data_IF_986562726638
#
_entry.id   IF_986562726638
#
_cell.length_a   1.000
_cell.length_b   1.000
_cell.length_c   1.000
_cell.angle_alpha   90.00
_cell.angle_beta   90.00
_cell.angle_gamma   90.00
#
_symmetry.space_group_name_H-M   'P 1'
#
loop_
_entity.id
_entity.type
_entity.pdbx_description
1 polymer ?
#
# COMPACT_ATOMS: atom_id res chain seq x y z
N UNK A 1 -21.53 2.61 5.06
CA UNK A 1 -21.79 2.85 4.02
C UNK A 1 -21.90 3.58 3.70
N UNK A 2 -22.42 4.94 3.77
CA UNK A 2 -22.92 6.11 3.78
C UNK A 2 -21.23 6.68 3.69
N UNK A 3 -20.80 6.58 5.36
CA UNK A 3 -19.78 7.24 5.76
C UNK A 3 -18.37 6.59 4.74
N UNK A 4 -18.48 5.42 4.67
CA UNK A 4 -17.41 5.44 3.78
C UNK A 4 -17.15 5.76 2.46
N UNK A 5 -18.37 5.93 1.55
CA UNK A 5 -17.65 6.45 0.70
C UNK A 5 -17.69 8.07 0.83
N UNK A 6 -17.86 8.76 1.68
CA UNK A 6 -17.45 9.66 2.13
C UNK A 6 -16.31 10.18 2.25
N UNK A 7 -15.24 8.91 3.28
CA UNK A 7 -14.31 8.88 3.07
C UNK A 7 -13.27 8.46 2.50
N UNK A 8 -14.10 7.57 1.82
CA UNK A 8 -13.07 7.10 -0.32
C UNK A 8 -12.73 8.55 -0.33
N UNK A 9 -13.83 9.30 -1.20
CA UNK A 9 -13.74 10.36 -2.01
C UNK A 9 -12.90 11.69 -1.29
N UNK A 10 -12.57 11.33 -0.10
CA UNK A 10 -11.62 12.35 0.80
C UNK A 10 -10.74 11.52 0.54
N UNK A 11 -10.10 10.40 1.00
CA UNK A 11 -8.75 10.05 0.87
C UNK A 11 -8.51 10.45 -0.69
N UNK A 12 -9.26 10.20 -1.75
CA UNK A 12 -8.89 10.30 -3.03
C UNK A 12 -8.27 11.41 -3.39
N UNK A 13 -8.69 12.55 -2.67
CA UNK A 13 -8.23 14.04 -2.53
C UNK A 13 -7.18 14.21 -1.88
N UNK A 14 -7.14 13.78 -0.70
CA UNK A 14 -5.73 14.18 -0.21
C UNK A 14 -4.59 13.25 -0.91
N UNK A 15 -4.68 11.98 -1.30
CA UNK A 15 -3.75 11.20 -2.10
C UNK A 15 -3.26 11.57 -3.23
N UNK A 16 -4.18 12.66 -3.76
CA UNK A 16 -3.87 13.34 -5.04
C UNK A 16 -3.19 14.98 -4.63
N UNK A 17 -2.87 15.20 -3.45
CA UNK A 17 -2.36 16.51 -3.21
C UNK A 17 -0.94 16.30 -3.18
N UNK A 18 -0.08 17.76 -3.31
CA UNK A 18 0.93 17.81 -3.32
C UNK A 18 1.94 18.28 -2.20
N UNK A 19 1.46 18.29 -1.38
CA UNK A 19 1.45 18.26 0.67
C UNK A 19 1.90 17.36 0.85
N UNK A 20 2.95 17.03 0.99
CA UNK A 20 3.33 15.07 1.42
C UNK A 20 2.75 14.64 2.75
N UNK A 21 2.82 15.81 3.58
CA UNK A 21 1.91 15.02 5.15
C UNK A 21 -0.02 15.04 4.25
N UNK A 22 -0.44 15.64 3.67
CA UNK A 22 -1.99 15.34 3.43
C UNK A 22 -2.00 14.10 2.46
N UNK A 23 -1.09 14.25 1.51
CA UNK A 23 -0.93 12.77 1.05
C UNK A 23 -0.58 11.69 1.85
N UNK A 24 0.27 11.48 2.86
CA UNK A 24 0.27 10.44 3.88
C UNK A 24 -0.59 10.18 4.47
N UNK A 25 -1.10 11.18 4.74
CA UNK A 25 -2.49 10.98 5.92
C UNK A 25 -3.54 10.24 4.65
N UNK A 26 -4.09 10.59 3.61
CA UNK A 26 -4.81 9.61 2.74
C UNK A 26 -4.58 8.57 2.62
N UNK A 27 -2.91 8.28 2.73
CA UNK A 27 -2.72 6.55 2.06
C UNK A 27 -2.92 5.71 3.69
N UNK A 28 -2.72 6.58 5.05
CA UNK A 28 -2.77 6.05 6.01
C UNK A 28 -4.67 5.65 6.85
N UNK A 29 -5.27 7.01 5.76
CA UNK A 29 -6.94 6.06 6.01
C UNK A 29 -7.29 5.05 6.04
N UNK A 30 -6.72 5.19 4.11
CA UNK A 30 -7.08 3.90 3.40
C UNK A 30 -6.32 2.77 4.03
N UNK A 31 -5.18 2.65 4.51
CA UNK A 31 -4.63 1.23 5.07
C UNK A 31 -5.42 1.41 6.61
N UNK A 32 -6.30 2.35 7.28
CA UNK A 32 -6.63 1.84 8.84
C UNK A 32 -7.52 1.66 8.33
N UNK A 33 -8.53 1.75 7.08
CA UNK A 33 -9.79 1.86 7.20
C UNK A 33 -10.73 0.55 6.13
N UNK A 34 -9.72 0.50 5.51
CA UNK A 34 -9.93 0.08 3.85
C UNK A 34 -9.53 -1.16 3.58
N UNK A 35 -8.55 -2.07 4.83
CA UNK A 35 -7.56 -3.23 3.83
C UNK A 35 -8.49 -4.31 5.02
N UNK A 36 -9.32 -4.15 5.56
CA UNK A 36 -10.49 -5.33 6.39
C UNK A 36 -12.08 -5.63 5.80
N UNK A 37 -12.84 -5.31 6.44
CA UNK A 37 -13.73 -5.64 6.15
C UNK A 37 -14.24 -4.58 4.85
N UNK A 38 -14.28 -3.56 4.89
CA UNK A 38 -14.28 -2.72 3.55
C UNK A 38 -13.76 -2.53 2.65
N UNK A 39 -12.97 -3.85 2.28
CA UNK A 39 -11.77 -3.43 1.37
C UNK A 39 -12.40 -4.05 0.05
N UNK A 40 -11.94 -3.42 -0.66
CA UNK A 40 -12.20 -3.38 -2.64
C UNK A 40 -10.89 -3.28 -3.00
N UNK A 41 -10.37 -4.38 -3.97
CA UNK A 41 -9.37 -4.38 -4.93
C UNK A 41 -8.97 -3.57 -5.78
N UNK A 42 -9.52 -2.15 -5.91
CA UNK A 42 -9.73 -1.40 -6.39
C UNK A 42 -8.98 0.16 -5.90
N UNK A 43 -8.78 -0.28 -4.44
CA UNK A 43 -8.42 0.74 -3.40
C UNK A 43 -6.76 0.68 -3.59
N UNK A 44 -6.34 -0.53 -4.03
CA UNK A 44 -5.13 -0.89 -4.19
C UNK A 44 -4.02 -0.13 -5.41
N UNK A 45 -5.11 0.54 -6.05
CA UNK A 45 -5.01 1.59 -7.24
C UNK A 45 -4.60 2.71 -6.74
N UNK A 46 -5.05 3.16 -5.60
CA UNK A 46 -4.62 4.61 -4.79
C UNK A 46 -3.18 5.02 -4.58
N UNK A 47 -2.79 4.24 -4.07
CA UNK A 47 -1.22 4.01 -3.59
C UNK A 47 -0.33 3.98 -4.82
N UNK A 48 -0.77 3.11 -5.59
CA UNK A 48 0.03 3.12 -6.75
C UNK A 48 0.45 3.95 -7.54
N UNK A 49 -0.50 4.98 -7.94
CA UNK A 49 -0.86 6.42 -8.77
C UNK A 49 -0.13 7.24 -7.78
N UNK A 50 0.11 7.32 -6.69
CA UNK A 50 1.22 8.40 -5.94
C UNK A 50 2.64 8.57 -6.25
N UNK A 51 3.03 9.39 -7.09
CA UNK A 51 4.10 10.09 -7.61
C UNK A 51 4.88 10.97 -7.08
N UNK A 52 6.17 10.48 -6.21
CA UNK A 52 6.99 11.30 -5.01
C UNK A 52 8.09 11.23 -5.11
N UNK A 53 8.91 12.12 -4.66
CA UNK A 53 10.36 11.77 -4.34
C UNK A 53 10.60 11.95 -3.06
N UNK A 54 9.56 12.47 -2.42
CA UNK A 54 9.76 12.58 -0.89
C UNK A 54 9.28 11.13 -0.29
N UNK A 55 10.81 10.76 0.97
CA UNK A 55 11.09 10.17 1.30
C UNK A 55 9.98 9.36 2.33
N UNK A 56 9.13 10.48 3.08
CA UNK A 56 8.15 9.68 3.79
C UNK A 56 6.71 9.62 3.55
N UNK A 57 6.76 9.71 2.03
CA UNK A 57 5.52 9.45 0.91
C UNK A 57 5.81 8.16 0.63
N UNK A 58 7.41 7.72 0.41
CA UNK A 58 7.25 6.55 -0.71
C UNK A 58 7.34 5.69 0.69
N UNK A 59 7.52 5.96 2.31
CA UNK A 59 7.72 5.01 3.15
C UNK A 59 5.94 4.54 3.69
N UNK A 60 5.56 5.58 3.26
CA UNK A 60 4.22 5.41 3.33
C UNK A 60 3.31 4.59 2.45
N UNK A 61 3.76 4.73 1.28
CA UNK A 61 3.36 3.87 0.62
C UNK A 61 3.80 2.14 0.52
N UNK A 62 5.00 2.11 1.18
CA UNK A 62 5.84 0.54 1.47
C UNK A 62 4.91 0.06 2.19
N UNK A 63 4.66 0.64 3.31
CA UNK A 63 3.79 0.54 4.51
C UNK A 63 2.47 -0.01 4.32
N UNK A 64 1.51 0.43 3.59
CA UNK A 64 0.56 0.15 3.13
C UNK A 64 0.56 -0.78 2.33
N UNK A 65 1.32 -1.04 1.39
CA UNK A 65 1.64 -2.34 0.26
C UNK A 65 1.68 -3.46 1.52
N UNK A 66 2.63 -3.33 2.44
CA UNK A 66 3.32 -4.33 3.34
C UNK A 66 2.00 -4.70 3.59
N UNK A 67 1.26 -4.44 4.40
CA UNK A 67 0.11 -4.26 5.26
C UNK A 67 -0.91 -4.79 4.75
N UNK A 68 -1.07 -4.17 3.26
CA UNK A 68 -1.93 -5.34 2.27
C UNK A 68 -1.69 -6.49 2.18
N UNK A 69 -0.27 -6.85 2.08
CA UNK A 69 0.20 -8.01 1.61
C UNK A 69 -0.60 -9.18 2.81
N UNK A 70 -0.30 -8.38 3.79
CA UNK A 70 -0.54 -9.36 5.48
C UNK A 70 -2.26 -9.24 5.41
N UNK A 71 -3.18 -8.33 5.08
CA UNK A 71 -4.41 -9.06 5.06
C UNK A 71 -4.92 -9.08 3.90
N UNK A 72 -4.74 -9.10 2.59
CA UNK A 72 -5.50 -9.10 1.28
C UNK A 72 -3.97 -9.81 0.09
N UNK A 73 -2.87 -10.67 0.57
CA UNK A 73 -1.96 -11.15 -0.41
C UNK A 73 -2.80 -11.37 -1.77
N UNK A 74 -3.80 -12.02 -1.99
CA UNK A 74 -3.81 -12.76 -3.16
C UNK A 74 -4.20 -11.18 -3.97
N UNK A 75 -5.03 -10.12 -3.21
CA UNK A 75 -4.87 -9.20 -4.24
C UNK A 75 -3.96 -7.90 -4.47
N UNK A 76 -3.08 -8.07 -3.40
CA UNK A 76 -2.04 -7.30 -3.04
C UNK A 76 -0.48 -7.86 -3.95
N UNK A 77 -0.09 -8.96 -3.72
CA UNK A 77 0.89 -9.54 -4.71
C UNK A 77 1.35 -9.26 -5.80
N UNK A 78 0.32 -9.11 -6.98
CA UNK A 78 0.25 -8.89 -8.15
C UNK A 78 0.83 -7.19 -8.36
N UNK A 79 0.76 -6.35 -7.25
CA UNK A 79 1.24 -5.39 -7.21
C UNK A 79 2.66 -5.00 -7.36
N UNK A 80 3.57 -6.72 -6.61
CA UNK A 80 4.77 -6.35 -6.59
C UNK A 80 4.66 -7.37 -8.11
N UNK A 81 4.48 -8.43 -7.82
CA UNK A 81 4.57 -9.40 -9.32
C UNK A 81 4.95 -7.90 -10.46
N UNK A 82 4.09 -7.48 -10.77
CA UNK A 82 4.02 -6.55 -11.75
C UNK A 82 4.96 -5.56 -11.90
N UNK A 83 5.13 -5.00 -11.02
CA UNK A 83 6.43 -3.97 -10.88
C UNK A 83 6.30 -2.46 -10.78
N UNK A 84 4.41 -2.69 -10.06
CA UNK A 84 3.99 -1.51 -10.29
C UNK A 84 4.38 -0.15 -9.28
N UNK A 85 5.07 -0.51 -8.77
CA UNK A 85 5.92 0.80 -7.63
C UNK A 85 6.97 0.82 -8.32
N UNK A 86 7.91 2.15 -7.78
CA UNK A 86 9.11 2.71 -8.25
C UNK A 86 10.24 1.49 -7.18
N UNK A 87 11.34 1.29 -7.99
CA UNK A 87 12.28 0.34 -7.48
C UNK A 87 12.25 0.54 -5.91
N UNK A 88 12.71 1.61 -5.22
CA UNK A 88 12.51 1.51 -3.69
C UNK A 88 11.97 1.35 -2.98
N UNK A 89 10.62 1.21 -3.41
CA UNK A 89 9.24 1.54 -2.56
C UNK A 89 8.85 0.22 -2.89
N UNK A 90 9.41 -0.56 -4.38
CA UNK A 90 9.29 -1.93 -4.24
C UNK A 90 10.11 -2.71 -3.26
N UNK A 91 10.89 -2.64 -3.38
CA UNK A 91 11.70 -3.74 -2.24
C UNK A 91 11.36 -3.39 -0.83
N UNK A 92 11.38 -1.78 -0.67
CA UNK A 92 11.25 -1.18 1.03
C UNK A 92 9.62 -2.42 1.11
N UNK A 93 8.54 -2.44 0.67
CA UNK A 93 7.63 -3.09 0.86
C UNK A 93 7.87 -4.42 1.04
N UNK A 94 9.13 -5.26 -0.42
CA UNK A 94 9.01 -6.50 0.49
C UNK A 94 10.23 -6.93 1.78
N UNK A 95 10.47 -5.63 2.19
CA UNK A 95 11.88 -5.83 3.55
C UNK A 95 10.55 -5.48 4.16
N UNK A 96 9.48 -4.51 4.40
CA UNK A 96 8.16 -4.50 5.61
C UNK A 96 7.78 -5.51 5.75
N UNK A 97 7.42 -6.41 4.59
CA UNK A 97 6.27 -7.77 4.65
C UNK A 97 7.45 -8.65 5.35
N UNK A 98 8.31 -8.70 4.95
CA UNK A 98 9.20 -9.80 5.55
C UNK A 98 9.38 -9.78 6.94
N UNK A 99 9.37 -8.42 7.39
CA UNK A 99 9.71 -8.46 9.29
C UNK A 99 7.92 -8.42 9.88
N UNK A 100 7.05 -9.26 8.90
CA UNK A 100 5.70 -9.38 9.72
C UNK A 100 5.46 -10.65 10.28
N UNK A 101 5.18 -11.11 11.05
CA UNK A 101 4.65 -11.81 11.68
C UNK A 101 3.28 -12.30 11.37
N UNK A 102 2.79 -11.38 10.24
CA UNK A 102 1.45 -11.99 9.64
C UNK A 102 2.02 -12.81 8.29
N UNK A 103 2.84 -12.60 7.89
CA UNK A 103 3.29 -13.50 6.68
C UNK A 103 3.88 -14.35 6.85
N UNK A 104 3.75 -15.36 6.02
CA UNK A 104 3.81 -17.02 6.62
C UNK A 104 5.83 -17.30 5.94
N UNK A 105 5.81 -18.29 6.24
CA UNK A 105 7.27 -18.16 6.41
C UNK A 105 7.78 -18.58 4.40
N UNK A 106 6.53 -19.37 3.45
CA UNK A 106 6.69 -19.40 2.36
C UNK A 106 6.57 -18.42 1.78
N UNK A 107 5.59 -17.21 2.09
CA UNK A 107 5.23 -15.82 1.41
C UNK A 107 6.34 -15.27 1.66
N UNK A 108 7.06 -15.35 2.33
CA UNK A 108 8.34 -14.15 2.91
C UNK A 108 9.52 -14.99 1.48
N UNK A 109 9.16 -16.22 1.26
CA UNK A 109 10.44 -16.57 0.68
C UNK A 109 10.05 -16.11 -0.99
N UNK A 110 9.19 -16.28 -1.38
CA UNK A 110 8.17 -15.76 -2.89
C UNK A 110 9.05 -14.36 -2.81
N UNK A 111 8.80 -13.71 -1.63
CA UNK A 111 8.43 -12.32 -1.90
C UNK A 111 9.96 -11.83 -2.16
N UNK A 112 11.00 -12.66 -1.39
CA UNK A 112 12.13 -12.20 -1.48
C UNK A 112 12.63 -12.49 -3.27
N UNK A 113 11.64 -13.39 -3.57
CA UNK A 113 12.57 -13.96 -5.24
C UNK A 113 11.70 -12.45 -6.36
N UNK A 114 11.09 -11.64 -5.66
CA UNK A 114 10.49 -10.51 -6.52
C UNK A 114 10.90 -9.63 -6.40
N UNK A 115 12.38 -9.13 -5.58
CA UNK A 115 13.09 -7.64 -5.27
C UNK A 115 13.74 -7.93 -6.78
N UNK A 116 13.70 -6.28 -6.59
CA UNK A 116 14.47 -5.51 -8.23
C UNK A 116 16.06 -4.80 -7.88
#
# INVERSE_FOLDING_TARGET
LFRSDRLIKKIKEWTASDHPYTCRFGMEMLMTHFLDEDFRVEYLEIPAEVHSEEYYVNMMIAWFYATALAKQWDAAVSYIEEKRLNPWTHNKTIQKARESYRITPEQKEYLKTLKV
#
